data_IF_100044306304
#
_entry.id   IF_100044306304
#
_cell.length_a   1.000
_cell.length_b   1.000
_cell.length_c   1.000
_cell.angle_alpha   90.00
_cell.angle_beta   90.00
_cell.angle_gamma   90.00
#
_symmetry.space_group_name_H-M   'P 1'
#
loop_
_entity.id
_entity.type
_entity.pdbx_description
1 polymer ?
#
# COMPACT_ATOMS: atom_id res chain seq x y z
N UNK A 1 -13.96 9.48 11.31
CA UNK A 1 -13.67 8.42 11.90
C UNK A 1 -12.18 7.73 11.95
N UNK A 2 -11.79 7.28 13.11
CA UNK A 2 -10.47 7.31 13.71
C UNK A 2 -10.08 5.79 13.75
N UNK A 3 -8.60 6.17 12.79
CA UNK A 3 -7.94 5.05 12.46
C UNK A 3 -6.23 4.86 13.14
N UNK A 4 -5.94 4.05 14.46
CA UNK A 4 -5.57 3.64 15.35
C UNK A 4 -4.40 2.87 15.32
N UNK A 5 -3.19 2.63 15.33
CA UNK A 5 -2.32 1.56 15.68
C UNK A 5 -1.41 1.57 17.04
N UNK A 6 -0.99 0.42 17.24
CA UNK A 6 0.08 -0.30 17.73
C UNK A 6 0.87 -1.10 17.54
N UNK A 7 2.16 -0.32 17.69
CA UNK A 7 3.65 -1.65 17.19
C UNK A 7 4.72 -1.65 18.16
N UNK A 8 4.76 -3.11 18.30
CA UNK A 8 5.88 -3.22 19.13
C UNK A 8 6.68 -4.21 18.75
N UNK A 9 8.17 -3.95 18.87
CA UNK A 9 9.20 -4.69 17.95
C UNK A 9 10.25 -4.90 19.08
N UNK A 10 9.92 -6.00 19.60
CA UNK A 10 11.13 -6.45 20.42
C UNK A 10 12.01 -6.97 19.95
N UNK A 11 12.97 -6.59 19.62
CA UNK A 11 14.39 -7.06 18.86
C UNK A 11 15.57 -7.19 19.87
N UNK A 12 15.97 -6.75 21.18
CA UNK A 12 17.04 -6.54 22.00
C UNK A 12 16.69 -7.31 23.06
N UNK A 13 17.23 -8.60 23.21
CA UNK A 13 16.84 -8.71 24.89
C UNK A 13 18.14 -9.32 26.08
N UNK A 14 18.24 -9.48 26.88
CA UNK A 14 19.34 -9.70 27.94
C UNK A 14 19.79 -10.95 27.24
N UNK A 15 20.98 -11.43 28.26
CA UNK A 15 21.72 -12.82 27.64
C UNK A 15 21.18 -13.70 28.64
N UNK A 16 19.97 -14.39 28.09
CA UNK A 16 18.98 -15.99 28.59
C UNK A 16 19.32 -16.63 27.90
N UNK A 17 19.19 -18.14 28.81
CA UNK A 17 19.38 -19.51 28.47
C UNK A 17 18.63 -20.04 27.67
N UNK A 18 17.44 -19.01 27.44
CA UNK A 18 16.31 -20.20 26.31
C UNK A 18 16.23 -18.98 24.51
N UNK A 19 16.61 -17.75 24.93
CA UNK A 19 16.47 -17.14 23.68
C UNK A 19 17.66 -16.55 23.16
N UNK A 20 17.68 -16.08 21.94
CA UNK A 20 19.00 -15.23 20.90
C UNK A 20 18.93 -13.74 21.94
N UNK A 21 20.25 -13.21 22.06
CA UNK A 21 20.21 -11.82 22.67
C UNK A 21 19.51 -10.67 21.94
N UNK A 22 19.46 -11.21 20.37
CA UNK A 22 19.12 -10.29 19.13
C UNK A 22 18.51 -10.81 18.37
N UNK A 23 17.53 -10.29 17.83
CA UNK A 23 16.68 -10.69 16.38
C UNK A 23 16.75 -9.32 15.58
N UNK A 24 17.74 -9.23 14.93
CA UNK A 24 17.97 -8.57 13.48
C UNK A 24 16.62 -8.37 12.64
N UNK A 25 16.38 -7.16 11.99
CA UNK A 25 15.60 -7.06 11.16
C UNK A 25 14.35 -6.42 11.71
N UNK A 26 13.89 -7.05 12.95
CA UNK A 26 12.53 -6.96 13.80
C UNK A 26 12.40 -5.18 13.71
N UNK A 27 12.84 -4.49 14.48
CA UNK A 27 12.71 -3.28 13.86
C UNK A 27 12.48 -2.26 12.51
N UNK A 28 13.34 -3.12 11.88
CA UNK A 28 13.06 -2.25 10.19
C UNK A 28 11.98 -3.07 9.88
N UNK A 29 11.15 -4.29 9.89
CA UNK A 29 10.28 -4.57 9.66
C UNK A 29 8.74 -4.13 10.39
N UNK A 30 9.15 -3.72 11.38
CA UNK A 30 8.01 -2.96 11.81
C UNK A 30 7.91 -1.19 11.35
N UNK A 31 9.26 -0.74 11.05
CA UNK A 31 8.93 0.59 10.42
C UNK A 31 8.14 -0.04 8.47
N UNK A 32 8.23 -0.69 8.17
CA UNK A 32 7.96 -1.22 6.52
C UNK A 32 6.77 -1.10 7.11
N UNK A 33 5.87 -1.85 7.91
CA UNK A 33 4.18 -1.82 8.30
C UNK A 33 3.97 -0.84 8.65
N UNK A 34 4.57 0.17 9.55
CA UNK A 34 4.53 1.77 10.00
C UNK A 34 3.89 2.49 8.96
N UNK A 35 5.34 2.55 7.86
CA UNK A 35 5.37 3.51 6.44
C UNK A 35 4.14 2.93 5.39
N UNK A 36 3.56 1.46 5.02
CA UNK A 36 2.48 1.23 4.83
C UNK A 36 0.82 1.68 5.67
N UNK A 37 1.10 2.15 7.00
CA UNK A 37 -0.43 2.37 7.49
C UNK A 37 -0.33 4.06 7.26
N UNK A 38 0.61 5.01 7.37
CA UNK A 38 0.94 6.24 6.74
C UNK A 38 0.12 6.21 5.23
N UNK A 39 0.92 5.78 4.31
CA UNK A 39 0.88 5.74 2.78
C UNK A 39 -0.29 5.35 2.52
N UNK A 40 -0.66 4.24 2.85
CA UNK A 40 -2.03 3.60 2.20
C UNK A 40 -3.41 3.53 3.29
N UNK A 41 -3.31 3.67 4.65
CA UNK A 41 -4.30 3.47 5.37
C UNK A 41 -4.68 5.03 5.88
N UNK A 42 -3.53 6.00 5.29
CA UNK A 42 -3.92 7.23 5.68
C UNK A 42 -4.30 7.37 7.12
N UNK A 43 -3.58 6.77 8.04
CA UNK A 43 -3.35 6.36 9.29
C UNK A 43 -2.18 7.80 9.68
N UNK A 44 -2.78 8.88 10.68
CA UNK A 44 -2.32 10.20 10.87
C UNK A 44 -0.77 9.60 12.10
N UNK A 45 0.49 10.17 11.98
CA UNK A 45 1.80 9.91 12.44
C UNK A 45 1.32 9.95 14.21
N UNK A 46 0.50 10.90 14.67
CA UNK A 46 0.03 10.57 15.77
C UNK A 46 -0.51 9.67 16.17
N UNK A 47 -1.11 8.96 15.84
CA UNK A 47 -2.29 7.84 16.45
C UNK A 47 -1.28 6.51 16.23
N UNK A 48 -0.11 6.57 15.80
CA UNK A 48 0.09 5.34 15.78
C UNK A 48 1.62 5.18 16.87
N UNK A 49 1.10 4.42 17.69
CA UNK A 49 1.97 4.29 19.29
C UNK A 49 3.08 3.29 18.78
N UNK A 50 4.30 3.40 18.88
CA UNK A 50 5.64 2.62 18.30
C UNK A 50 6.05 1.85 20.16
N UNK A 51 5.97 0.70 20.25
CA UNK A 51 7.14 0.34 21.20
C UNK A 51 8.55 -0.53 20.81
N UNK A 52 9.86 0.22 20.18
CA UNK A 52 10.46 0.12 19.43
C UNK A 52 12.11 -0.08 20.36
N UNK A 53 12.98 -1.27 20.24
CA UNK A 53 14.08 -1.79 20.73
C UNK A 53 14.84 -0.38 20.29
N UNK A 54 15.51 -0.47 19.53
CA UNK A 54 16.04 1.11 19.11
C UNK A 54 15.28 1.94 19.22
N UNK A 55 16.85 3.28 19.79
CA UNK A 55 16.40 4.84 19.66
C UNK A 55 15.91 5.26 18.35
N UNK A 56 15.11 5.74 17.73
CA UNK A 56 14.82 6.61 16.84
C UNK A 56 13.53 7.73 16.90
N UNK A 57 13.50 8.18 15.46
CA UNK A 57 12.30 9.11 15.61
C UNK A 57 11.08 8.85 15.98
N UNK A 58 10.68 7.20 15.12
CA UNK A 58 9.71 6.85 15.99
C UNK A 58 8.70 6.04 16.94
N UNK A 59 10.15 6.13 17.52
CA UNK A 59 9.75 5.27 19.09
C UNK A 59 9.07 6.06 20.17
N UNK A 60 8.14 5.69 20.52
CA UNK A 60 7.22 6.44 21.86
C UNK A 60 7.44 5.92 22.86
N UNK A 61 7.53 4.71 23.02
CA UNK A 61 7.80 3.79 24.38
C UNK A 61 9.09 2.63 23.76
N UNK A 62 9.59 2.57 25.05
CA UNK A 62 10.58 0.96 25.40
C UNK A 62 9.83 -0.46 25.02
N UNK A 63 10.43 -1.20 25.24
CA UNK A 63 10.08 -2.81 24.70
C UNK A 63 10.03 -3.94 26.17
N UNK A 64 10.23 -3.16 27.53
CA UNK A 64 10.30 -3.42 28.63
C UNK A 64 8.61 -3.88 28.34
N UNK A 65 8.62 -4.57 29.51
CA UNK A 65 7.00 -4.81 29.84
C UNK A 65 6.03 -3.85 30.38
N UNK A 66 6.95 -3.26 31.49
CA UNK A 66 6.22 -1.84 31.68
C UNK A 66 5.86 -0.68 30.71
N UNK A 67 7.24 -0.64 30.02
CA UNK A 67 6.85 0.41 28.81
C UNK A 67 5.70 -0.10 27.67
N UNK A 68 5.79 -1.08 27.60
CA UNK A 68 5.16 -1.70 26.37
C UNK A 68 3.31 -1.80 27.09
N UNK A 69 3.33 -1.74 28.50
CA UNK A 69 2.38 -1.64 29.19
C UNK A 69 1.55 0.17 29.31
N UNK A 70 2.37 0.67 29.50
CA UNK A 70 1.93 2.14 29.48
C UNK A 70 1.69 3.46 28.29
N UNK A 71 2.18 1.99 27.39
CA UNK A 71 2.21 2.28 25.41
C UNK A 71 0.34 2.31 25.51
N UNK A 72 0.28 0.87 25.80
CA UNK A 72 -1.10 0.34 25.73
C UNK A 72 -1.91 0.91 26.79
N UNK A 73 -1.58 1.82 27.74
CA UNK A 73 -2.60 2.86 28.57
C UNK A 73 -2.38 4.05 27.45
N UNK A 74 -1.63 4.60 26.92
CA UNK A 74 -1.77 5.99 26.17
C UNK A 74 -2.70 5.38 25.15
N UNK A 75 -2.17 4.51 24.38
CA UNK A 75 -3.41 4.09 23.10
C UNK A 75 -4.67 3.87 23.57
N UNK A 76 -4.87 3.23 24.78
CA UNK A 76 -6.47 3.49 25.58
C UNK A 76 -7.03 4.42 25.86
N UNK A 77 -6.13 5.64 26.06
CA UNK A 77 -6.86 7.26 26.81
C UNK A 77 -6.67 7.78 25.51
N UNK A 78 -6.01 7.68 24.51
CA UNK A 78 -6.04 8.18 23.28
C UNK A 78 -7.59 7.72 22.14
N UNK A 79 -7.88 6.38 22.37
CA UNK A 79 -8.65 6.00 21.38
C UNK A 79 -9.77 5.63 22.18
N UNK A 80 -10.18 6.07 23.30
CA UNK A 80 -11.65 5.59 24.15
C UNK A 80 -12.65 5.92 23.22
N UNK A 81 -13.84 5.01 23.04
CA UNK A 81 -14.85 5.15 22.25
C UNK A 81 -14.90 5.91 21.00
N UNK A 82 -13.31 6.08 20.58
CA UNK A 82 -13.44 6.32 19.37
C UNK A 82 -12.69 6.16 18.18
N UNK A 83 -12.18 4.63 18.34
CA UNK A 83 -11.18 3.83 17.29
C UNK A 83 -12.58 3.18 16.15
N UNK A 84 -12.58 3.61 15.23
CA UNK A 84 -13.32 2.77 14.18
C UNK A 84 -12.53 1.41 14.08
N UNK A 85 -11.13 1.67 13.61
CA UNK A 85 -9.80 0.44 13.30
C UNK A 85 -8.86 0.52 14.11
N UNK A 86 -8.58 -0.63 14.29
CA UNK A 86 -7.06 -0.35 15.35
C UNK A 86 -6.44 -1.93 14.68
N UNK A 87 -4.92 -1.06 13.94
CA UNK A 87 -3.83 -1.99 13.30
C UNK A 87 -2.85 -2.48 14.51
N UNK A 88 -2.76 -3.75 14.74
CA UNK A 88 -1.95 -3.94 15.80
C UNK A 88 -0.36 -4.92 15.09
N UNK A 89 0.44 -4.77 14.91
CA UNK A 89 1.80 -4.89 14.41
C UNK A 89 2.65 -5.73 15.78
N UNK A 90 2.81 -6.70 15.72
CA UNK A 90 3.66 -7.52 16.78
C UNK A 90 4.49 -8.13 16.26
N UNK A 91 6.20 -8.09 16.91
CA UNK A 91 7.17 -8.87 16.02
C UNK A 91 8.20 -8.71 17.51
N UNK A 92 9.25 -10.56 17.14
CA UNK A 92 9.41 -10.07 18.48
C UNK A 92 9.47 -11.87 19.03
N UNK A 93 9.72 -12.35 19.92
CA UNK A 93 10.05 -13.65 20.99
C UNK A 93 9.16 -13.75 21.28
N UNK A 94 8.26 -14.99 21.02
CA UNK A 94 6.73 -15.35 21.47
C UNK A 94 6.71 -16.92 21.75
N UNK A 95 6.27 -17.25 22.38
CA UNK A 95 5.75 -18.50 22.63
C UNK A 95 4.30 -18.87 22.96
N UNK A 96 3.90 -20.13 23.45
CA UNK A 96 2.61 -20.62 23.49
C UNK A 96 2.93 -21.21 24.93
N UNK A 97 1.92 -20.82 25.51
CA UNK A 97 2.26 -21.00 27.23
C UNK A 97 1.26 -21.56 28.02
N UNK A 98 0.88 -22.04 29.39
CA UNK A 98 -0.28 -22.72 30.29
C UNK A 98 -0.70 -21.34 30.19
N UNK A 99 -2.17 -21.50 30.09
CA UNK A 99 -2.90 -20.01 30.85
C UNK A 99 -3.58 -20.21 32.44
N UNK A 100 -4.07 -19.39 32.77
CA UNK A 100 -4.54 -19.83 34.24
C UNK A 100 -5.35 -20.78 35.15
N UNK A 101 -5.87 -21.88 34.45
CA UNK A 101 -6.52 -23.28 34.39
C UNK A 101 -5.47 -23.82 34.14
N UNK A 102 -4.37 -23.78 33.49
CA UNK A 102 -3.65 -25.29 32.79
C UNK A 102 -4.08 -25.86 31.86
N UNK A 103 -4.89 -25.87 31.50
CA UNK A 103 -5.68 -26.38 30.08
C UNK A 103 -5.95 -26.27 29.01
N UNK A 104 -5.85 -24.38 29.09
CA UNK A 104 -5.65 -23.75 27.43
C UNK A 104 -4.35 -22.87 27.21
N UNK A 105 -3.96 -23.13 25.80
CA UNK A 105 -2.66 -22.59 25.59
C UNK A 105 -2.76 -21.04 25.26
N UNK A 106 -2.04 -19.99 25.88
CA UNK A 106 -1.74 -18.41 25.81
C UNK A 106 -1.09 -18.00 24.75
N UNK A 107 -0.92 -17.56 23.96
CA UNK A 107 0.31 -16.52 23.01
C UNK A 107 0.64 -15.25 24.01
N UNK A 108 2.30 -15.34 24.45
CA UNK A 108 2.82 -14.53 24.96
C UNK A 108 4.00 -13.63 24.20
N UNK A 109 4.00 -12.53 24.32
CA UNK A 109 5.12 -12.34 23.67
C UNK A 109 6.16 -12.05 25.37
N UNK A 110 7.52 -11.72 24.95
CA UNK A 110 8.28 -12.15 25.65
C UNK A 110 9.26 -10.51 25.43
N UNK A 111 9.19 -9.61 26.69
CA UNK A 111 9.44 -8.28 26.67
C UNK A 111 11.07 -8.32 26.95
N UNK A 112 11.74 -6.82 26.29
CA UNK A 112 13.44 -7.02 26.53
C UNK A 112 13.96 -7.08 27.79
N UNK A 113 12.87 -7.19 28.75
CA UNK A 113 13.20 -7.30 30.28
C UNK A 113 12.87 -8.95 30.74
N UNK A 114 12.96 -9.84 29.84
CA UNK A 114 12.96 -11.00 30.13
C UNK A 114 13.94 -11.77 30.17
N UNK A 115 14.71 -11.77 31.30
CA UNK A 115 15.60 -12.96 31.43
C UNK A 115 15.66 -14.63 31.46
N UNK A 116 14.91 -15.03 32.31
CA UNK A 116 14.84 -16.47 32.40
C UNK A 116 13.16 -16.83 32.95
N UNK A 117 13.07 -18.05 32.82
CA UNK A 117 11.73 -18.80 33.34
C UNK A 117 11.15 -18.28 34.60
N UNK A 118 11.63 -17.78 35.59
CA UNK A 118 11.15 -17.16 36.98
C UNK A 118 10.86 -15.62 36.44
N UNK A 119 10.62 -14.98 35.06
CA UNK A 119 10.50 -13.67 34.40
C UNK A 119 9.19 -13.73 33.66
N UNK A 120 8.77 -14.85 34.30
CA UNK A 120 7.11 -14.97 33.41
C UNK A 120 6.64 -13.83 33.44
N UNK A 121 6.88 -12.97 34.69
CA UNK A 121 6.13 -11.55 34.79
C UNK A 121 6.63 -10.49 34.28
N UNK A 122 7.46 -10.72 33.22
CA UNK A 122 8.22 -10.11 32.03
C UNK A 122 7.39 -10.03 30.89
N UNK A 123 6.11 -10.72 30.13
CA UNK A 123 5.33 -11.73 29.12
C UNK A 123 4.58 -10.82 28.97
N UNK A 124 3.94 -10.20 27.70
CA UNK A 124 2.19 -9.98 27.60
C UNK A 124 1.74 -10.96 26.79
N UNK A 125 0.65 -11.40 27.70
CA UNK A 125 -0.61 -12.26 27.46
C UNK A 125 -1.52 -11.31 25.85
N UNK A 126 -0.97 -12.01 24.97
CA UNK A 126 -2.15 -11.87 23.41
C UNK A 126 -3.31 -11.62 23.89
N UNK A 127 -3.85 -12.77 24.20
CA UNK A 127 -4.94 -13.28 24.36
C UNK A 127 -6.04 -11.74 25.71
N UNK A 128 -5.30 -10.94 26.29
CA UNK A 128 -5.29 -10.46 27.61
C UNK A 128 -5.17 -9.39 26.62
N UNK A 129 -4.69 -8.63 25.89
CA UNK A 129 -4.28 -7.52 25.27
C UNK A 129 -5.58 -7.59 24.22
N UNK A 130 -5.69 -8.23 23.60
CA UNK A 130 -7.05 -8.51 22.54
C UNK A 130 -7.92 -8.03 23.11
N UNK A 131 -8.20 -8.81 23.99
CA UNK A 131 -9.66 -8.99 25.34
C UNK A 131 -9.89 -7.37 25.40
N UNK A 132 -8.76 -6.71 26.05
CA UNK A 132 -8.68 -5.14 26.80
C UNK A 132 -8.76 -4.24 25.45
N UNK A 133 -8.10 -4.51 24.46
CA UNK A 133 -8.17 -3.31 23.20
C UNK A 133 -9.26 -2.93 22.90
N UNK A 134 -10.33 -4.43 22.39
CA UNK A 134 -11.72 -4.82 22.19
C UNK A 134 -12.58 -4.17 22.50
N UNK A 135 -12.29 -4.66 24.23
CA UNK A 135 -13.89 -3.53 24.96
C UNK A 135 -13.40 -2.10 25.46
N UNK A 136 -12.17 -2.01 24.63
CA UNK A 136 -11.74 -0.54 25.87
C UNK A 136 -11.85 0.75 24.56
N UNK A 137 -11.75 0.21 23.11
CA UNK A 137 -11.40 1.70 21.58
C UNK A 137 -13.06 1.74 21.63
N UNK A 138 -13.67 0.92 21.49
CA UNK A 138 -14.93 0.78 21.59
C UNK A 138 -15.84 0.18 20.17
N UNK A 139 -16.63 0.06 19.75
CA UNK A 139 -16.76 -0.54 18.61
C UNK A 139 -16.15 -0.24 16.90
N UNK A 140 -15.91 -1.02 16.79
CA UNK A 140 -15.01 -1.24 15.27
C UNK A 140 -14.20 -2.91 15.00
N UNK A 141 -13.34 -2.45 14.40
CA UNK A 141 -12.50 -3.59 13.75
C UNK A 141 -10.76 -3.83 14.11
N UNK A 142 -10.72 -4.38 14.97
CA UNK A 142 -9.46 -4.74 15.62
C UNK A 142 -8.07 -5.78 14.54
N UNK A 143 -7.34 -5.13 13.69
CA UNK A 143 -6.47 -6.11 12.95
C UNK A 143 -4.64 -6.26 13.22
N UNK A 144 -5.03 -7.47 13.60
CA UNK A 144 -3.34 -7.86 14.36
C UNK A 144 -2.69 -9.01 13.51
N UNK A 145 -1.38 -8.42 13.58
CA UNK A 145 -0.18 -9.29 12.32
C UNK A 145 0.92 -9.75 13.51
N UNK A 146 0.86 -10.63 14.08
CA UNK A 146 1.75 -11.35 15.06
C UNK A 146 3.10 -12.19 14.09
N UNK A 147 3.74 -11.63 13.99
CA UNK A 147 4.94 -12.10 13.90
C UNK A 147 6.34 -13.01 15.17
N UNK A 148 5.74 -13.88 15.78
CA UNK A 148 6.42 -14.20 16.67
C UNK A 148 6.49 -15.84 16.57
N UNK A 149 7.42 -16.53 17.63
CA UNK A 149 7.03 -17.91 17.19
C UNK A 149 5.61 -18.35 18.03
N UNK A 150 5.57 -19.65 18.39
CA UNK A 150 4.25 -20.00 18.93
C UNK A 150 4.66 -21.66 19.47
N UNK A 151 6.14 -21.35 19.66
CA UNK A 151 6.41 -23.16 20.44
C UNK A 151 5.85 -23.07 21.83
N UNK A 152 5.32 -24.35 22.23
CA UNK A 152 4.99 -24.45 23.52
C UNK A 152 5.65 -25.15 24.71
N UNK A 153 5.74 -23.70 25.53
CA UNK A 153 6.39 -23.78 27.14
C UNK A 153 5.59 -24.22 27.99
N UNK A 154 5.47 -25.03 28.90
CA UNK A 154 4.81 -25.72 29.65
C UNK A 154 5.04 -25.12 30.81
N UNK A 155 6.95 -24.47 31.03
CA UNK A 155 7.14 -23.92 32.56
C UNK A 155 6.80 -22.50 32.62
N UNK A 156 6.68 -21.74 31.55
CA UNK A 156 6.39 -20.63 31.50
C UNK A 156 4.98 -20.32 32.13
N UNK A 157 4.85 -19.65 32.95
CA UNK A 157 3.68 -18.78 33.48
C UNK A 157 3.32 -17.13 33.51
N UNK A 158 2.97 -16.60 32.43
CA UNK A 158 2.83 -15.22 32.24
C UNK A 158 1.72 -14.62 33.16
N UNK A 159 2.40 -13.71 33.76
CA UNK A 159 1.43 -12.79 34.56
C UNK A 159 0.66 -12.19 33.67
N UNK A 160 -0.69 -11.28 34.61
CA UNK A 160 -1.94 -11.04 33.77
C UNK A 160 -0.94 -9.56 33.89
N UNK A 161 -1.50 -8.43 32.72
CA UNK A 161 -0.77 -7.31 32.81
C UNK A 161 -1.65 -6.31 33.60
N UNK A 162 -2.58 -6.96 34.48
CA UNK A 162 -3.50 -5.79 35.46
C UNK A 162 -4.34 -4.83 35.01
N UNK A 163 -4.73 -4.63 33.44
CA UNK A 163 -5.54 -3.61 32.99
C UNK A 163 -6.57 -3.81 33.65
N UNK A 164 -7.67 -2.62 33.85
CA UNK A 164 -8.80 -2.59 34.88
C UNK A 164 -9.51 -2.71 34.03
N UNK A 165 -11.09 -3.49 33.67
CA UNK A 165 -12.24 -3.81 32.66
C UNK A 165 -12.97 -3.05 33.17
N UNK A 166 -13.27 -2.04 32.13
CA UNK A 166 -14.07 -1.19 31.84
C UNK A 166 -14.55 -1.19 30.09
N UNK A 167 -16.12 -1.32 29.94
CA UNK A 167 -16.61 -1.49 28.72
C UNK A 167 -16.48 -0.18 27.75
N UNK A 168 -16.33 0.10 26.90
CA UNK A 168 -16.56 1.19 26.35
C UNK A 168 -17.77 1.40 26.23
N UNK A 169 -18.67 2.51 26.02
CA UNK A 169 -20.29 2.90 26.31
C UNK A 169 -20.20 2.78 24.45
N UNK A 170 -19.69 2.75 23.22
CA UNK A 170 -19.57 2.26 22.12
C UNK A 170 -19.93 0.76 21.47
N UNK A 171 -19.60 -0.15 22.17
CA UNK A 171 -19.78 -1.17 22.59
C UNK A 171 -18.19 -1.99 22.30
N UNK A 172 -17.94 -3.11 21.62
CA UNK A 172 -16.62 -3.97 21.95
C UNK A 172 -16.37 -3.67 20.18
N UNK A 173 -15.20 -3.86 20.20
CA UNK A 173 -14.91 -4.02 18.78
C UNK A 173 -14.36 -5.44 17.96
N UNK A 174 -14.75 -6.39 16.99
CA UNK A 174 -14.20 -7.54 16.30
C UNK A 174 -12.98 -7.82 16.29
N UNK A 175 -12.43 -8.38 16.38
CA UNK A 175 -11.09 -8.61 16.34
C UNK A 175 -10.62 -9.93 14.90
N UNK A 176 -9.37 -9.53 14.56
CA UNK A 176 -8.91 -10.40 13.78
C UNK A 176 -7.28 -10.71 13.68
N UNK A 177 -6.85 -11.91 14.11
CA UNK A 177 -5.29 -11.78 14.32
C UNK A 177 -4.56 -13.16 13.30
N UNK A 178 -3.57 -12.18 12.69
CA UNK A 178 -2.92 -13.48 11.72
C UNK A 178 -1.78 -13.73 12.24
N UNK A 179 -1.00 -14.99 13.01
CA UNK A 179 0.16 -15.21 13.19
C UNK A 179 1.40 -15.58 12.00
N UNK A 180 2.52 -15.04 12.23
CA UNK A 180 3.45 -15.89 11.28
C UNK A 180 3.66 -17.36 10.91
N UNK A 181 3.34 -17.76 12.62
CA UNK A 181 3.41 -19.38 13.08
C UNK A 181 2.66 -20.19 13.02
N UNK A 182 2.05 -21.13 12.86
CA UNK A 182 1.16 -22.01 13.71
C UNK A 182 1.38 -22.53 15.34
N UNK A 183 0.47 -23.12 15.62
CA UNK A 183 0.05 -23.29 17.03
C UNK A 183 1.46 -24.50 17.47
N UNK A 184 2.39 -24.43 18.21
CA UNK A 184 3.63 -25.60 18.21
C UNK A 184 4.62 -25.22 17.70
N UNK A 185 4.57 -24.14 16.33
CA UNK A 185 5.86 -23.89 15.34
C UNK A 185 6.55 -22.83 15.58
N UNK A 186 7.94 -22.64 15.46
CA UNK A 186 8.43 -21.16 15.35
C UNK A 186 8.41 -20.99 14.46
N UNK A 187 8.74 -19.49 14.70
CA UNK A 187 8.24 -18.07 12.87
C UNK A 187 9.98 -18.50 12.41
N UNK A 188 10.00 -18.35 11.65
CA UNK A 188 11.52 -18.61 10.90
C UNK A 188 12.48 -17.32 11.33
N UNK A 189 13.49 -17.73 11.42
CA UNK A 189 14.28 -16.63 11.90
C UNK A 189 14.71 -15.44 10.74
N UNK A 190 14.46 -15.44 9.62
CA UNK A 190 14.56 -14.87 8.35
C UNK A 190 13.58 -14.74 7.54
N UNK A 191 12.52 -14.25 8.83
CA UNK A 191 11.00 -14.02 8.35
C UNK A 191 10.87 -12.91 7.11
N UNK A 192 10.57 -13.28 5.94
CA UNK A 192 9.88 -12.77 5.18
C UNK A 192 8.73 -12.78 4.87
N UNK A 193 7.97 -12.69 6.16
CA UNK A 193 6.72 -12.58 6.67
C UNK A 193 6.58 -11.13 6.65
N UNK A 194 6.83 -10.07 6.74
CA UNK A 194 6.68 -8.94 6.96
C UNK A 194 6.73 -8.12 5.21
N UNK A 195 7.82 -8.68 4.52
CA UNK A 195 7.92 -7.96 3.51
C UNK A 195 6.28 -8.97 2.26
N UNK A 196 5.81 -10.29 2.56
CA UNK A 196 4.66 -10.44 2.41
C UNK A 196 3.77 -10.01 2.49
N UNK A 197 3.45 -9.65 4.07
CA UNK A 197 2.64 -8.72 4.92
C UNK A 197 1.67 -7.69 3.90
N UNK A 198 3.26 -6.91 3.57
CA UNK A 198 3.30 -5.36 2.99
C UNK A 198 2.85 -6.02 2.21
N UNK A 199 3.36 -6.43 1.05
CA UNK A 199 2.89 -6.53 -0.44
C UNK A 199 1.22 -7.12 -0.44
N UNK A 200 0.89 -8.25 0.43
CA UNK A 200 -0.59 -8.52 0.06
C UNK A 200 -1.34 -7.45 0.54
N UNK A 201 -0.73 -6.60 1.58
CA UNK A 201 -1.75 -5.50 2.19
C UNK A 201 -1.77 -4.26 1.15
N UNK A 202 -0.75 -4.81 0.15
CA UNK A 202 -0.68 -3.48 -0.93
C UNK A 202 -1.76 -3.53 -2.12
N UNK A 203 -2.86 -5.01 -2.02
CA UNK A 203 -3.20 -5.59 -3.17
C UNK A 203 -2.60 -6.50 -4.12
N UNK A 204 -1.45 -7.27 -3.34
CA UNK A 204 -1.01 -8.27 -4.32
C UNK A 204 -1.79 -9.29 -3.50
N UNK A 205 -2.71 -9.53 -3.66
CA UNK A 205 -3.80 -10.71 -3.37
C UNK A 205 -4.65 -11.00 -4.67
N UNK A 206 -4.58 -12.50 -4.38
CA UNK A 206 -5.73 -13.28 -5.82
C UNK A 206 -6.91 -12.40 -5.96
N UNK A 207 -6.95 -12.33 -7.08
CA UNK A 207 -8.35 -10.87 -7.63
C UNK A 207 -9.30 -11.89 -6.93
N UNK A 208 -9.72 -13.30 -6.67
CA UNK A 208 -10.98 -13.58 -6.21
C UNK A 208 -10.79 -13.38 -4.88
N UNK A 209 -9.87 -13.11 -3.87
CA UNK A 209 -9.95 -12.42 -2.56
C UNK A 209 -10.19 -11.09 -2.28
N UNK A 210 -10.14 -10.54 -3.52
CA UNK A 210 -10.36 -9.11 -3.26
C UNK A 210 -12.84 -8.78 -3.48
N UNK A 211 -12.88 -8.26 -2.14
CA UNK A 211 -14.44 -8.41 -2.38
C UNK A 211 -14.98 -7.19 -2.79
N UNK A 212 -15.93 -7.48 -4.05
CA UNK A 212 -15.90 -6.00 -3.65
C UNK A 212 -17.75 -5.76 -3.42
N UNK A 213 -17.55 -4.40 -2.58
CA UNK A 213 -19.06 -4.04 -2.23
C UNK A 213 -19.33 -2.65 -2.81
N UNK A 214 -21.00 -2.49 -2.44
CA UNK A 214 -21.07 -1.34 -2.71
C UNK A 214 -20.22 -0.23 -2.71
N UNK A 215 -19.51 0.31 -2.14
CA UNK A 215 -18.25 0.94 -1.94
C UNK A 215 -16.87 0.33 -2.39
N UNK A 216 -17.15 -0.32 -3.33
CA UNK A 216 -15.90 -0.59 -4.44
C UNK A 216 -15.38 -2.17 -3.64
N UNK A 217 -13.94 -1.87 -4.47
CA UNK A 217 -13.18 -3.94 -4.00
C UNK A 217 -12.40 -3.08 -2.84
N UNK A 218 -12.27 -4.16 -1.89
CA UNK A 218 -11.28 -4.16 -0.79
C UNK A 218 -10.58 -5.65 -0.10
N UNK A 219 -9.30 -4.79 -0.42
CA UNK A 219 -8.10 -6.14 0.63
C UNK A 219 -8.97 -6.18 1.97
N UNK A 220 -9.34 -7.76 1.88
CA UNK A 220 -10.38 -8.17 3.14
C UNK A 220 -8.92 -8.93 4.05
N UNK A 221 -9.43 -8.84 5.32
CA UNK A 221 -8.18 -9.83 6.36
C UNK A 221 -8.57 -11.15 5.79
N UNK A 222 -9.25 -12.16 5.48
CA UNK A 222 -9.00 -13.33 4.49
C UNK A 222 -8.30 -13.39 3.81
N UNK A 223 -8.64 -12.33 2.54
CA UNK A 223 -7.80 -12.19 1.54
C UNK A 223 -6.31 -12.49 1.80
N UNK A 224 -5.67 -11.23 2.57
CA UNK A 224 -4.78 -11.22 3.20
C UNK A 224 -4.24 -12.39 3.82
N UNK A 225 -4.55 -13.09 4.92
CA UNK A 225 -4.41 -14.76 5.38
C UNK A 225 -4.64 -15.35 4.44
N UNK A 226 -5.18 -15.41 3.19
CA UNK A 226 -5.18 -16.58 2.45
C UNK A 226 -3.47 -16.26 1.35
N UNK A 227 -3.57 -15.23 0.49
CA UNK A 227 -2.43 -14.75 0.27
C UNK A 227 -1.12 -15.05 0.93
N UNK A 228 -1.17 -15.18 2.35
CA UNK A 228 0.56 -15.13 3.30
C UNK A 228 0.28 -16.51 3.43
N UNK A 229 -0.68 -17.53 3.40
CA UNK A 229 -0.53 -19.25 3.40
C UNK A 229 -0.11 -19.37 2.59
N UNK A 230 -0.16 -18.68 1.28
CA UNK A 230 0.17 -19.24 -0.36
C UNK A 230 1.51 -19.20 -0.06
N UNK A 231 2.08 -17.99 0.10
CA UNK A 231 3.25 -17.43 -0.27
C UNK A 231 4.38 -18.37 0.86
N UNK A 232 3.74 -18.50 1.61
CA UNK A 232 4.92 -19.22 2.87
C UNK A 232 4.64 -20.49 2.91
N UNK A 233 4.10 -21.17 2.49
CA UNK A 233 3.25 -22.55 2.02
C UNK A 233 4.47 -22.86 0.83
N UNK A 234 5.02 -22.24 0.11
CA UNK A 234 6.06 -22.30 -0.66
C UNK A 234 7.40 -22.03 -0.38
N UNK A 235 7.68 -21.85 0.70
CA UNK A 235 8.84 -21.69 2.23
C UNK A 235 8.65 -23.01 2.64
N UNK A 236 7.69 -23.61 3.06
CA UNK A 236 7.30 -24.75 3.89
C UNK A 236 7.20 -24.05 5.35
N UNK A 237 6.60 -23.04 5.56
CA UNK A 237 6.19 -22.19 6.73
C UNK A 237 4.58 -22.58 6.33
N UNK A 238 4.03 -21.93 7.36
CA UNK A 238 2.90 -21.99 7.51
C UNK A 238 2.21 -20.58 8.68
N UNK A 239 0.85 -19.94 8.08
CA UNK A 239 0.36 -18.65 9.15
C UNK A 239 -1.08 -19.65 9.82
N UNK A 240 -1.51 -19.11 11.06
CA UNK A 240 -2.41 -19.04 11.70
C UNK A 240 -3.35 -18.21 11.24
N UNK A 241 -4.66 -18.07 11.65
CA UNK A 241 -6.04 -16.65 11.32
C UNK A 241 -7.27 -17.56 12.58
N UNK A 242 -7.18 -16.09 13.19
CA UNK A 242 -8.18 -16.19 14.30
C UNK A 242 -9.35 -15.15 14.06
N UNK A 243 -10.64 -14.96 14.73
CA UNK A 243 -11.65 -14.25 14.37
C UNK A 243 -12.34 -14.30 15.45
N UNK A 244 -13.14 -13.22 16.07
CA UNK A 244 -14.29 -12.86 17.10
C UNK A 244 -15.37 -12.76 16.14
N UNK A 245 -15.59 -11.84 14.87
CA UNK A 245 -16.38 -11.38 13.80
C UNK A 245 -16.67 -12.58 13.38
N UNK A 246 -18.09 -12.08 12.67
CA UNK A 246 -18.94 -12.87 11.92
C UNK A 246 -18.81 -13.10 10.06
N UNK A 247 -18.25 -11.78 9.86
CA UNK A 247 -17.81 -11.09 8.56
C UNK A 247 -16.41 -11.24 8.39
N UNK A 248 -15.87 -10.81 7.55
CA UNK A 248 -14.74 -10.73 7.48
C UNK A 248 -14.32 -9.56 7.69
N UNK A 249 -13.28 -8.55 7.76
CA UNK A 249 -13.07 -7.40 7.82
C UNK A 249 -12.55 -6.58 6.44
N UNK A 250 -13.15 -5.99 6.05
CA UNK A 250 -12.22 -4.75 4.98
C UNK A 250 -11.44 -4.25 5.49
N UNK A 251 -9.72 -4.59 5.38
CA UNK A 251 -9.00 -3.68 5.68
C UNK A 251 -8.26 -2.30 4.97
N UNK A 252 -8.60 -2.58 3.58
CA UNK A 252 -8.34 -1.53 2.68
C UNK A 252 -9.19 -1.25 1.52
N UNK A 253 -9.22 -0.04 1.24
CA UNK A 253 -10.23 -0.06 -0.03
C UNK A 253 -8.99 -0.12 -1.28
N UNK A 254 -9.37 -1.01 -1.87
CA UNK A 254 -8.55 -0.72 -3.28
C UNK A 254 -8.90 0.29 -4.23
N UNK A 255 -10.02 1.07 -4.22
CA UNK A 255 -11.00 2.08 -5.46
C UNK A 255 -10.96 3.33 -4.64
N UNK A 256 -10.01 3.70 -4.52
CA UNK A 256 -9.77 5.31 -3.33
C UNK A 256 -9.62 6.05 -4.59
N UNK A 257 -10.49 6.68 -4.85
CA UNK A 257 -10.19 8.08 -5.47
C UNK A 257 -9.91 9.24 -5.15
N UNK A 258 -8.81 9.67 -5.78
CA UNK A 258 -8.02 10.86 -4.99
C UNK A 258 -6.60 11.20 -5.69
N UNK A 259 -5.92 12.09 -5.31
CA UNK A 259 -4.65 12.07 -5.26
C UNK A 259 -3.69 11.47 -5.37
N UNK A 260 -2.74 10.94 -6.29
CA UNK A 260 -1.64 9.91 -5.95
C UNK A 260 -0.56 10.30 -6.05
N UNK A 261 0.95 9.41 -5.96
CA UNK A 261 1.98 10.00 -5.79
C UNK A 261 2.28 9.85 -7.13
N UNK A 262 3.23 10.92 -8.14
CA UNK A 262 3.35 10.77 -9.49
C UNK A 262 4.54 10.37 -9.61
N UNK A 263 4.80 9.11 -10.61
CA UNK A 263 5.69 8.34 -10.61
C UNK A 263 6.96 9.02 -11.41
N UNK A 264 8.06 8.92 -11.17
CA UNK A 264 9.27 9.47 -11.86
C UNK A 264 9.87 8.03 -11.65
N UNK A 265 11.36 8.64 -13.02
CA UNK A 265 12.27 7.76 -12.85
C UNK A 265 13.18 7.94 -11.89
N UNK A 266 14.43 7.07 -11.75
CA UNK A 266 15.27 7.48 -10.51
C UNK A 266 16.37 8.68 -10.95
N UNK A 267 16.24 9.59 -12.05
CA UNK A 267 17.04 10.69 -11.97
C UNK A 267 16.01 11.99 -11.93
N UNK A 268 14.79 11.35 -11.19
CA UNK A 268 13.59 12.60 -11.08
C UNK A 268 12.54 12.90 -12.39
N UNK A 269 13.52 12.33 -13.72
CA UNK A 269 12.62 12.57 -14.68
C UNK A 269 11.46 12.03 -15.02
N UNK A 270 9.95 12.32 -15.53
CA UNK A 270 9.06 12.32 -15.98
C UNK A 270 8.67 11.18 -17.23
N UNK A 271 9.14 9.49 -17.21
CA UNK A 271 8.55 9.17 -17.84
C UNK A 271 7.22 8.06 -17.86
N UNK A 272 6.51 7.83 -19.37
CA UNK A 272 5.54 7.03 -19.21
C UNK A 272 5.44 6.10 -18.42
N UNK A 273 4.75 5.14 -16.79
CA UNK A 273 4.76 4.41 -16.20
C UNK A 273 4.87 3.38 -17.02
N UNK A 274 5.34 2.31 -17.28
CA UNK A 274 5.20 1.06 -17.72
C UNK A 274 3.99 0.15 -16.87
N UNK A 275 3.89 0.36 -16.06
CA UNK A 275 2.87 -0.11 -14.74
C UNK A 275 1.38 -0.10 -15.78
N UNK A 276 1.14 1.47 -16.40
CA UNK A 276 0.09 2.10 -16.87
C UNK A 276 -0.31 1.69 -17.60
N UNK A 277 1.23 1.83 -18.55
CA UNK A 277 0.74 1.25 -19.71
C UNK A 277 0.57 -0.53 -20.06
N UNK A 278 0.85 -1.22 -19.59
CA UNK A 278 -0.09 -2.32 -19.11
C UNK A 278 -1.32 -2.91 -18.83
N UNK A 279 -2.09 -2.12 -18.35
CA UNK A 279 -2.85 -1.68 -17.07
C UNK A 279 -4.10 -1.32 -17.67
N UNK A 280 -3.39 -0.37 -18.26
CA UNK A 280 -4.86 0.68 -19.36
C UNK A 280 -5.03 0.44 -20.59
N UNK A 281 -6.74 0.58 -21.27
CA UNK A 281 -6.62 0.43 -22.73
C UNK A 281 -6.91 1.06 -23.52
N UNK A 282 -7.47 2.66 -23.02
CA UNK A 282 -7.52 3.58 -23.00
C UNK A 282 -7.14 4.88 -22.85
N UNK A 283 -5.59 5.26 -23.74
CA UNK A 283 -5.09 6.31 -23.39
C UNK A 283 -4.90 7.24 -24.40
N UNK A 284 -4.83 8.49 -23.75
CA UNK A 284 -4.35 10.08 -24.54
C UNK A 284 -3.10 11.12 -23.67
N UNK A 285 -2.15 11.30 -24.65
CA UNK A 285 -0.92 11.63 -24.36
C UNK A 285 -0.86 13.31 -25.01
N UNK A 286 -0.91 14.27 -23.98
CA UNK A 286 -1.17 15.73 -24.74
C UNK A 286 0.37 16.13 -24.12
N UNK A 287 1.49 16.26 -24.55
CA UNK A 287 2.92 16.28 -24.79
C UNK A 287 3.84 17.31 -25.72
N UNK A 288 4.89 17.52 -25.66
CA UNK A 288 5.46 18.78 -26.05
C UNK A 288 5.56 17.79 -28.21
N UNK A 289 6.55 16.76 -28.14
CA UNK A 289 6.97 15.83 -28.66
C UNK A 289 6.18 14.55 -28.91
N UNK A 290 6.26 13.86 -27.76
CA UNK A 290 5.89 12.92 -27.25
C UNK A 290 7.38 11.61 -27.97
N UNK A 291 8.38 12.33 -28.36
CA UNK A 291 9.58 11.04 -28.33
C UNK A 291 9.79 9.95 -27.63
N UNK A 292 9.35 10.13 -26.29
CA UNK A 292 9.72 8.98 -25.51
C UNK A 292 8.78 8.18 -25.37
N UNK A 293 7.37 8.29 -26.08
CA UNK A 293 6.64 7.39 -25.92
C UNK A 293 7.01 5.66 -26.90
N UNK A 294 7.40 5.95 -27.54
CA UNK A 294 7.92 4.76 -28.73
C UNK A 294 8.19 3.44 -28.39
N UNK A 295 9.75 3.95 -27.18
CA UNK A 295 10.39 3.00 -26.79
C UNK A 295 9.41 2.38 -25.48
N UNK A 296 8.84 3.03 -24.68
CA UNK A 296 7.88 2.79 -23.78
C UNK A 296 6.78 1.91 -24.19
N UNK A 297 6.11 2.16 -25.33
CA UNK A 297 5.11 1.62 -25.64
C UNK A 297 5.74 0.13 -26.33
N UNK A 298 6.64 -0.30 -26.34
CA UNK A 298 7.20 -1.22 -27.56
C UNK A 298 7.54 -2.38 -26.29
N UNK A 299 7.86 -1.81 -25.18
CA UNK A 299 8.63 -2.21 -24.28
C UNK A 299 7.11 -2.82 -23.50
N UNK A 300 6.09 -2.37 -23.22
CA UNK A 300 4.62 -2.35 -22.84
C UNK A 300 4.30 -3.35 -23.82
N UNK A 301 4.42 -3.24 -24.67
CA UNK A 301 3.35 -4.35 -25.78
C UNK A 301 3.79 -5.54 -25.21
N UNK A 302 5.45 -5.73 -24.98
CA UNK A 302 5.78 -7.25 -25.16
C UNK A 302 5.15 -7.91 -23.56
N UNK A 303 5.05 -6.74 -22.80
CA UNK A 303 5.19 -7.46 -20.99
C UNK A 303 3.57 -6.91 -21.24
N UNK A 304 2.46 -6.64 -22.07
CA UNK A 304 1.31 -6.90 -22.14
C UNK A 304 0.79 -8.02 -23.25
N UNK A 305 1.83 -9.01 -23.44
CA UNK A 305 1.69 -10.05 -24.49
C UNK A 305 0.96 -10.05 -25.58
N UNK A 306 1.42 -9.00 -26.14
CA UNK A 306 0.77 -8.95 -27.30
C UNK A 306 -0.82 -7.92 -28.08
N UNK A 307 -1.03 -7.52 -26.49
CA UNK A 307 -2.26 -7.19 -26.24
C UNK A 307 -2.97 -6.06 -26.48
N UNK A 308 -3.44 -5.67 -28.01
CA UNK A 308 -3.62 -4.74 -28.21
C UNK A 308 -4.38 -3.10 -27.37
N UNK A 309 -3.62 -2.05 -27.18
CA UNK A 309 -4.77 -0.99 -26.62
C UNK A 309 -5.92 -0.98 -27.77
N UNK A 310 -7.22 -0.39 -26.63
CA UNK A 310 -8.22 -0.37 -27.18
C UNK A 310 -8.43 1.17 -28.37
N UNK A 311 -7.73 2.02 -27.56
CA UNK A 311 -7.74 3.83 -27.85
C UNK A 311 -6.12 4.27 -27.47
N UNK A 312 -5.80 4.82 -28.88
CA UNK A 312 -4.34 5.40 -27.92
C UNK A 312 -4.54 6.84 -28.96
N UNK A 313 -4.37 8.04 -28.62
CA UNK A 313 -5.01 9.19 -28.44
C UNK A 313 -3.44 9.96 -28.23
N UNK A 314 -2.42 10.46 -29.19
CA UNK A 314 -1.41 11.11 -29.07
C UNK A 314 -1.54 12.57 -29.85
N UNK A 315 -1.36 13.17 -28.59
CA UNK A 315 -1.24 14.68 -28.86
C UNK A 315 -0.19 15.52 -28.50
N UNK A 316 0.78 16.27 -30.05
CA UNK A 316 1.90 16.82 -29.75
C UNK A 316 1.05 18.38 -29.70
N UNK A 317 1.94 19.40 -28.98
CA UNK A 317 1.68 20.72 -29.46
C UNK A 317 2.28 21.14 -30.59
N UNK A 318 1.55 21.86 -31.66
CA UNK A 318 1.39 22.30 -32.92
C UNK A 318 2.75 23.38 -32.70
N UNK A 319 3.19 24.36 -32.37
CA UNK A 319 4.01 25.51 -32.27
C UNK A 319 4.70 25.04 -31.15
N UNK A 320 6.33 24.54 -31.94
CA UNK A 320 7.16 23.91 -30.94
C UNK A 320 8.19 25.23 -30.35
N UNK A 321 8.02 26.34 -30.61
CA UNK A 321 8.97 27.47 -30.50
C UNK A 321 8.57 27.61 -29.08
N UNK A 322 7.44 27.41 -28.48
CA UNK A 322 6.83 27.56 -27.13
C UNK A 322 6.84 26.30 -26.24
N UNK A 323 8.03 25.58 -26.73
CA UNK A 323 8.91 24.32 -25.89
C UNK A 323 9.48 24.47 -25.13
N UNK A 324 9.44 24.54 -23.68
CA UNK A 324 10.44 24.61 -22.56
C UNK A 324 11.63 23.31 -22.31
N UNK A 325 12.68 23.39 -23.38
CA UNK A 325 13.06 22.60 -23.42
C UNK A 325 14.98 23.01 -23.71
N UNK A 326 15.62 23.38 -22.55
CA UNK A 326 16.86 23.67 -22.09
C UNK A 326 17.77 23.01 -23.21
N UNK A 327 18.77 23.39 -24.27
CA UNK A 327 19.83 22.91 -24.69
C UNK A 327 19.49 21.80 -25.74
N UNK A 328 18.02 22.05 -26.27
CA UNK A 328 17.37 21.34 -27.54
C UNK A 328 16.96 22.60 -28.68
N UNK A 329 17.20 22.70 -29.74
CA UNK A 329 16.98 23.40 -30.88
C UNK A 329 15.81 23.12 -31.28
N UNK A 330 14.96 23.79 -32.20
CA UNK A 330 13.78 23.64 -32.79
C UNK A 330 13.81 22.59 -33.60
N UNK A 331 15.05 22.63 -34.29
CA UNK A 331 15.47 21.58 -35.14
C UNK A 331 14.67 19.84 -34.87
N UNK A 332 15.68 20.22 -33.72
CA UNK A 332 15.82 18.64 -33.29
C UNK A 332 14.30 18.29 -32.39
N UNK A 333 13.54 19.19 -31.94
CA UNK A 333 12.32 18.92 -31.51
C UNK A 333 11.35 18.97 -32.57
N UNK A 334 11.02 18.65 -33.52
CA UNK A 334 10.53 19.00 -34.92
C UNK A 334 10.74 17.57 -35.10
N UNK A 335 12.46 17.27 -35.67
CA UNK A 335 12.65 16.17 -35.83
C UNK A 335 12.08 14.89 -34.93
N UNK A 336 12.25 15.06 -33.65
CA UNK A 336 12.05 14.26 -32.34
C UNK A 336 10.42 14.28 -32.62
N UNK A 337 9.46 14.98 -32.35
CA UNK A 337 7.82 15.12 -33.05
C UNK A 337 8.06 13.71 -34.51
N UNK A 338 8.03 14.00 -35.30
CA UNK A 338 8.68 13.63 -36.36
C UNK A 338 8.31 12.08 -36.40
N UNK A 339 10.02 11.71 -35.82
CA UNK A 339 9.84 10.07 -35.40
C UNK A 339 9.10 9.83 -34.78
N UNK A 340 8.18 10.39 -33.79
CA UNK A 340 7.52 9.94 -32.96
C UNK A 340 6.06 9.46 -33.97
N UNK A 341 5.78 10.29 -34.52
CA UNK A 341 4.52 10.38 -35.74
C UNK A 341 4.22 9.61 -36.72
N UNK A 342 5.65 9.11 -37.53
CA UNK A 342 6.07 8.23 -37.96
C UNK A 342 6.04 6.82 -37.93
N UNK A 343 6.77 6.46 -36.81
CA UNK A 343 6.48 5.46 -35.81
C UNK A 343 5.29 5.07 -35.25
N UNK A 344 3.88 6.11 -35.14
CA UNK A 344 2.74 5.17 -34.72
C UNK A 344 2.01 5.12 -35.75
N UNK A 345 2.25 5.94 -36.75
CA UNK A 345 1.04 6.17 -38.30
C UNK A 345 2.03 4.10 -39.08
N UNK A 346 3.07 3.76 -38.43
CA UNK A 346 3.39 2.72 -39.58
C UNK A 346 3.42 1.41 -38.27
N UNK A 347 3.15 1.61 -37.29
CA UNK A 347 2.84 0.35 -35.99
C UNK A 347 1.40 0.29 -35.74
N UNK A 348 0.32 1.33 -35.87
CA UNK A 348 -1.19 1.76 -35.55
C UNK A 348 -1.44 0.27 -35.59
N UNK A 349 -1.23 -0.70 -36.62
CA UNK A 349 -2.45 -1.67 -36.88
C UNK A 349 -1.91 -2.88 -35.80
N UNK A 350 -0.59 -2.45 -35.54
CA UNK A 350 -0.03 -3.67 -33.92
C UNK A 350 -0.28 -3.50 -33.12
N UNK A 351 -0.56 -2.37 -32.87
CA UNK A 351 -0.37 -2.12 -31.29
C UNK A 351 -1.81 -1.50 -30.70
N UNK A 352 -2.91 -0.90 -31.41
CA UNK A 352 -4.13 -0.44 -31.38
C UNK A 352 -5.05 -0.57 -32.05
N UNK A 353 -6.53 -0.73 -31.51
CA UNK A 353 -7.52 -0.86 -32.26
C UNK A 353 -8.16 0.49 -32.92
N UNK A 354 -7.67 1.70 -32.06
CA UNK A 354 -8.23 2.61 -32.76
C UNK A 354 -6.62 3.41 -31.91
N UNK A 355 -6.19 4.29 -33.06
CA UNK A 355 -4.60 5.17 -32.67
C UNK A 355 -4.93 6.87 -33.43
N UNK A 356 -5.25 7.85 -32.81
CA UNK A 356 -5.21 9.33 -33.28
C UNK A 356 -3.71 9.81 -32.99
N UNK A 357 -3.29 10.36 -33.92
CA UNK A 357 -2.16 11.05 -33.71
C UNK A 357 -2.79 12.83 -34.34
N UNK A 358 -2.38 13.57 -33.24
CA UNK A 358 -2.83 14.86 -33.74
C UNK A 358 -1.39 16.29 -33.35
N UNK A 359 -1.93 17.38 -33.59
CA UNK A 359 -1.24 18.23 -33.16
C UNK A 359 -2.17 19.70 -32.36
N UNK A 360 -2.11 20.11 -31.56
CA UNK A 360 -3.05 20.92 -31.34
C UNK A 360 -2.32 22.39 -30.75
N UNK A 361 -3.27 23.35 -30.56
CA UNK A 361 -2.74 24.64 -30.23
C UNK A 361 -3.15 24.60 -28.08
N UNK A 362 -2.34 25.31 -28.01
CA UNK A 362 -1.77 24.87 -26.85
C UNK A 362 -2.79 25.32 -25.91
N UNK A 363 -3.31 24.64 -24.91
CA UNK A 363 -4.46 24.97 -24.01
C UNK A 363 -4.10 24.99 -21.81
N UNK A 364 -2.56 25.17 -22.20
CA UNK A 364 -2.31 25.36 -20.98
C UNK A 364 -1.82 24.15 -19.70
N UNK A 365 -2.12 23.33 -19.92
CA UNK A 365 -1.61 22.07 -19.61
C UNK A 365 -0.99 20.65 -20.46
N UNK A 366 -0.61 19.85 -20.08
CA UNK A 366 0.57 18.78 -20.57
C UNK A 366 -0.23 17.67 -19.71
N UNK A 367 -0.32 16.87 -19.89
CA UNK A 367 -0.65 15.10 -19.00
C UNK A 367 -0.89 13.67 -19.61
N UNK A 368 -1.42 12.78 -18.80
CA UNK A 368 -1.63 12.03 -19.22
C UNK A 368 -3.41 11.12 -18.64
N UNK A 369 -3.81 11.07 -19.65
CA UNK A 369 -5.08 10.34 -18.92
C UNK A 369 -5.58 8.68 -19.59
N UNK A 370 -5.90 7.70 -18.57
CA UNK A 370 -5.86 6.57 -18.32
C UNK A 370 -7.28 6.01 -18.04
N UNK A 371 -7.48 5.15 -18.89
CA UNK A 371 -9.05 4.57 -18.37
C UNK A 371 -8.98 2.99 -18.89
N UNK A 372 -8.63 2.08 -17.85
CA UNK A 372 -8.77 0.52 -18.24
C UNK A 372 -10.09 0.18 -18.20
N UNK A 373 -10.45 -1.02 -18.58
CA UNK A 373 -11.49 -2.17 -18.61
C UNK A 373 -12.54 -2.15 -17.99
N UNK A 374 -11.58 -2.00 -16.92
CA UNK A 374 -12.92 -2.27 -15.89
C UNK A 374 -13.26 -0.43 -15.26
N UNK A 375 -13.24 0.73 -16.04
CA UNK A 375 -13.29 2.17 -15.84
C UNK A 375 -12.34 2.40 -14.91
N UNK A 376 -11.92 2.27 -14.27
CA UNK A 376 -10.91 2.84 -13.55
C UNK A 376 -10.63 3.37 -14.31
N UNK A 377 -9.88 5.07 -13.84
CA UNK A 377 -9.30 6.05 -14.20
C UNK A 377 -8.09 6.82 -13.75
N UNK A 378 -6.40 7.16 -14.70
CA UNK A 378 -5.91 7.94 -13.42
C UNK A 378 -5.75 9.40 -14.94
N UNK A 379 -5.51 10.18 -14.16
CA UNK A 379 -4.84 11.40 -14.92
C UNK A 379 -3.37 12.13 -14.04
N UNK A 380 -2.43 12.07 -14.66
CA UNK A 380 -1.57 12.70 -14.65
C UNK A 380 -1.15 14.19 -15.15
N UNK A 381 -0.96 14.78 -14.71
CA UNK A 381 -1.13 16.85 -14.84
C UNK A 381 0.52 17.08 -14.84
N UNK A 382 0.75 18.11 -15.76
CA UNK A 382 2.54 18.73 -15.68
C UNK A 382 1.80 19.97 -15.59
N UNK A 383 2.71 21.22 -14.96
CA UNK A 383 2.11 22.60 -14.67
C UNK A 383 3.71 22.56 -16.23
N UNK A 384 3.37 23.50 -16.93
CA UNK A 384 4.18 24.55 -18.27
C UNK A 384 5.18 25.30 -17.19
N UNK A 385 6.38 25.26 -17.23
CA UNK A 385 7.27 26.19 -16.79
C UNK A 385 8.21 26.86 -17.92
N UNK A 386 7.93 28.16 -18.19
CA UNK A 386 8.63 28.35 -19.33
C UNK A 386 9.91 28.28 -18.89
N UNK A 387 10.62 28.01 -19.76
CA UNK A 387 12.50 27.64 -19.72
C UNK A 387 12.81 26.60 -18.75
N UNK A 388 11.93 25.17 -18.15
CA UNK A 388 12.02 24.24 -17.68
C UNK A 388 11.60 22.82 -18.41
N UNK A 389 12.07 21.68 -18.41
CA UNK A 389 11.83 20.74 -18.88
C UNK A 389 10.84 20.15 -18.39
N UNK A 390 9.59 19.84 -19.41
CA UNK A 390 8.07 19.16 -18.40
C UNK A 390 8.25 18.18 -17.92
N UNK A 391 9.87 17.14 -18.21
CA UNK A 391 9.74 16.16 -17.20
C UNK A 391 10.35 16.32 -16.32
N UNK A 392 10.69 17.82 -15.78
CA UNK A 392 10.96 17.98 -14.34
C UNK A 392 10.29 19.31 -14.25
N UNK A 393 9.22 19.67 -14.04
CA UNK A 393 8.29 20.24 -13.68
C UNK A 393 7.52 19.89 -12.90
N UNK A 394 7.06 20.37 -11.69
CA UNK A 394 5.75 19.28 -10.61
C UNK A 394 4.69 19.48 -11.67
N UNK A 395 4.17 18.05 -10.97
CA UNK A 395 2.87 17.46 -11.30
C UNK A 395 2.01 16.60 -10.27
N UNK A 396 0.78 16.71 -10.88
CA UNK A 396 -0.13 15.62 -9.94
C UNK A 396 -0.93 14.94 -10.56
N UNK A 397 -0.78 14.00 -9.90
CA UNK A 397 -1.46 12.32 -10.44
C UNK A 397 -3.34 12.55 -9.54
N UNK A 398 -4.08 12.19 -10.06
CA UNK A 398 -5.42 11.63 -9.64
C UNK A 398 -5.80 10.30 -10.24
N UNK A 399 -6.26 9.22 -9.48
CA UNK A 399 -7.11 8.17 -9.71
C UNK A 399 -8.63 8.44 -9.35
N UNK A 400 -9.12 7.59 -10.32
CA UNK A 400 -10.78 7.63 -9.87
C UNK A 400 -11.03 6.19 -10.16
N UNK A 401 -12.55 5.68 -9.88
CA UNK A 401 -13.16 4.30 -10.27
C UNK A 401 -14.80 4.98 -10.52
N UNK A 402 -15.66 4.04 -11.34
CA UNK A 402 -16.66 4.14 -11.54
C UNK A 402 -17.71 4.47 -10.59
N UNK A 403 -17.61 4.46 -9.67
CA UNK A 403 -18.96 4.27 -8.73
C UNK A 403 -18.25 5.47 -7.63
N UNK A 404 -16.63 5.63 -7.56
CA UNK A 404 -16.22 6.84 -7.19
C UNK A 404 -15.80 7.89 -7.90
N UNK A 405 -15.85 8.71 -8.30
CA UNK A 405 -15.28 9.45 -9.39
C UNK A 405 -14.34 11.06 -8.64
N UNK A 406 -13.66 11.30 -9.23
CA UNK A 406 -13.00 12.33 -8.29
C UNK A 406 -13.34 13.32 -9.29
N UNK A 407 -13.66 14.79 -9.00
CA UNK A 407 -14.09 16.11 -9.75
C UNK A 407 -13.11 16.19 -11.03
N UNK A 408 -11.49 16.46 -10.47
CA UNK A 408 -10.25 16.72 -10.84
C UNK A 408 -10.12 15.94 -11.48
N UNK A 409 -10.64 14.82 -11.97
CA UNK A 409 -10.24 13.51 -12.87
C UNK A 409 -11.24 13.56 -14.26
N UNK A 410 -12.85 13.94 -13.73
CA UNK A 410 -13.84 14.56 -14.96
C UNK A 410 -13.22 15.49 -15.26
N UNK A 411 -12.99 16.88 -14.61
CA UNK A 411 -12.50 17.99 -15.68
C UNK A 411 -11.45 17.60 -16.55
N UNK A 412 -10.38 17.04 -16.17
CA UNK A 412 -8.82 16.62 -16.48
C UNK A 412 -9.58 15.52 -17.93
N UNK A 413 -10.48 14.82 -17.70
CA UNK A 413 -10.83 13.84 -18.87
C UNK A 413 -11.71 14.39 -20.29
N UNK A 414 -12.98 16.01 -19.98
CA UNK A 414 -13.29 16.32 -20.59
C UNK A 414 -12.59 17.43 -21.42
N UNK A 415 -11.46 18.14 -20.79
CA UNK A 415 -10.58 18.81 -21.12
C UNK A 415 -9.41 17.87 -22.61
N UNK A 416 -9.14 17.07 -21.66
CA UNK A 416 -8.50 16.20 -22.84
C UNK A 416 -9.06 15.90 -24.30
N UNK A 417 -10.47 14.96 -24.01
CA UNK A 417 -11.46 14.51 -24.90
C UNK A 417 -11.89 15.87 -25.94
N UNK A 418 -11.99 17.16 -25.07
CA UNK A 418 -11.83 18.29 -25.83
C UNK A 418 -11.03 18.65 -26.85
N UNK A 419 -9.59 18.15 -26.57
CA UNK A 419 -8.25 18.51 -27.29
C UNK A 419 -8.72 17.89 -28.65
N UNK A 420 -9.15 16.17 -28.55
CA UNK A 420 -9.39 15.95 -30.12
C UNK A 420 -10.50 16.30 -30.96
N UNK A 421 -11.77 17.01 -30.45
CA UNK A 421 -12.66 17.63 -31.34
C UNK A 421 -12.25 19.57 -31.40
N UNK A 422 -11.14 19.62 -30.69
CA UNK A 422 -11.43 21.07 -30.96
C UNK A 422 -10.91 21.58 -32.56
N UNK A 423 -11.76 22.35 -32.87
CA UNK A 423 -11.43 23.18 -34.39
C UNK A 423 -10.02 23.40 -34.60
N UNK A 424 -9.26 23.79 -34.19
CA UNK A 424 -8.00 23.50 -34.30
C UNK A 424 -6.65 23.30 -34.16
N UNK A 425 -7.16 21.89 -33.51
CA UNK A 425 -6.37 20.37 -33.17
C UNK A 425 -6.53 20.21 -35.26
N UNK A 426 -4.98 19.98 -35.62
CA UNK A 426 -5.12 19.39 -36.63
C UNK A 426 -4.30 17.64 -36.77
N UNK A 427 -5.10 16.75 -37.51
CA UNK A 427 -5.33 15.29 -37.18
C UNK A 427 -3.99 15.01 -38.09
N UNK A 428 -2.99 14.19 -37.75
CA UNK A 428 -2.01 14.02 -38.55
C UNK A 428 -2.34 12.87 -39.33
N UNK A 429 -2.57 11.73 -38.32
CA UNK A 429 -3.12 10.21 -38.72
C UNK A 429 -4.29 9.88 -38.10
N UNK A 430 -5.11 9.32 -38.09
CA UNK A 430 -6.47 8.58 -37.80
C UNK A 430 -6.35 6.73 -38.14
N UNK A 431 -6.13 5.95 -37.17
CA UNK A 431 -6.76 4.07 -37.37
C UNK A 431 -7.73 3.97 -36.35
N UNK A 432 -8.64 3.05 -37.11
CA UNK A 432 -9.15 2.99 -38.46
C UNK A 432 -9.40 4.26 -39.18
N UNK A 433 -9.51 4.28 -40.17
CA UNK A 433 -9.81 5.17 -41.25
C UNK A 433 -11.30 5.07 -41.49
N UNK A 434 -12.00 5.81 -40.84
CA UNK A 434 -13.09 6.06 -40.72
C UNK A 434 -13.84 6.34 -42.56
#
# INVERSE_FOLDING_TARGET
MSSRALIVAVQEYPDSVRTSKSLPGVTENALKFRQWLVDFQGVQPEDIVCCLSSDNEYRNFGTSRAEISRAIRELMRLGLNDTEKLFVFISGHGVMCLGDCGSEHVDALLCSDFVDLDSGAECIRIQELTTVLARRLGAGSHVWFLDICRTKDKSLLPSQCGFQQFEATTGSADWFRLFSARSGNAAANDSTFVDLLVTALAGDVPRQQIEKGDDGAWITFKGVAHAMERALAEQSQGVESHSSGKSDCPIRSIEKAGPVATIVAPNGSKIPPLELLIDYDEIIFLGETNGQLSEMLEKAFVLRSSRKWKKLQIFSIKELMEAARPGKTLEELELERKNCEDYFSEEAPNIADELVLGRYDYIGTYGSFWKAESGKRRVHVSARIQGLDIRRTPSMDFVDFPNNEHPDVNRFFEEAEGVATHPSTEIVFQYPTT
#
